data_IF_397485742868
#
_entry.id   IF_397485742868
#
_cell.length_a   1.000
_cell.length_b   1.000
_cell.length_c   1.000
_cell.angle_alpha   90.00
_cell.angle_beta   90.00
_cell.angle_gamma   90.00
#
_symmetry.space_group_name_H-M   'P 1'
#
loop_
_entity.id
_entity.type
_entity.pdbx_description
1 polymer ?
#
# COMPACT_ATOMS: atom_id res chain seq x y z
N UNK A 1 -40.32 17.07 -20.35
CA UNK A 1 -40.58 16.40 -21.33
C UNK A 1 -39.27 15.67 -22.29
N UNK A 2 -38.57 14.80 -21.31
CA UNK A 2 -37.20 14.15 -22.39
C UNK A 2 -37.50 14.05 -23.52
N UNK A 3 -36.03 14.49 -24.28
CA UNK A 3 -36.25 14.47 -25.49
C UNK A 3 -35.51 13.02 -26.41
N UNK A 4 -36.20 13.06 -27.11
CA UNK A 4 -36.40 11.56 -27.99
C UNK A 4 -35.01 10.84 -27.85
N UNK A 5 -33.37 11.79 -27.84
CA UNK A 5 -32.80 11.22 -28.22
C UNK A 5 -31.99 11.29 -26.52
N UNK A 6 -32.18 11.52 -25.51
CA UNK A 6 -32.28 11.19 -23.99
C UNK A 6 -32.64 10.12 -23.65
N UNK A 7 -33.95 9.89 -24.02
CA UNK A 7 -34.42 8.62 -23.84
C UNK A 7 -33.80 7.33 -24.43
N UNK A 8 -33.47 7.36 -26.05
CA UNK A 8 -32.48 6.63 -26.65
C UNK A 8 -31.51 6.37 -25.84
N UNK A 9 -30.71 7.29 -25.13
CA UNK A 9 -29.48 6.91 -24.08
C UNK A 9 -30.02 6.53 -23.05
N UNK A 10 -30.97 6.61 -22.15
CA UNK A 10 -31.14 6.32 -21.16
C UNK A 10 -31.56 4.74 -21.63
N UNK A 11 -31.64 3.96 -22.75
CA UNK A 11 -32.30 3.09 -23.19
C UNK A 11 -30.76 1.92 -23.26
N UNK A 12 -29.63 2.99 -24.30
CA UNK A 12 -28.76 2.38 -24.22
C UNK A 12 -27.56 2.00 -22.80
N UNK A 13 -27.89 2.71 -21.82
CA UNK A 13 -27.42 2.79 -20.57
C UNK A 13 -27.78 1.30 -19.55
N UNK A 14 -29.18 1.34 -20.11
CA UNK A 14 -30.07 -0.01 -19.57
C UNK A 14 -29.51 -1.09 -20.33
N UNK A 15 -29.88 -1.38 -21.61
CA UNK A 15 -29.13 -2.44 -22.04
C UNK A 15 -27.74 -2.58 -21.64
N UNK A 16 -26.64 -1.81 -21.61
CA UNK A 16 -25.03 -1.79 -21.31
C UNK A 16 -25.30 -2.77 -19.45
N UNK A 17 -26.31 -1.96 -18.94
CA UNK A 17 -26.26 -2.66 -17.50
C UNK A 17 -26.71 -3.68 -17.46
N UNK A 18 -27.56 -4.29 -18.39
CA UNK A 18 -28.44 -5.62 -18.61
C UNK A 18 -27.32 -6.84 -19.21
N UNK A 19 -26.15 -6.27 -19.86
CA UNK A 19 -25.16 -7.15 -20.61
C UNK A 19 -24.09 -7.63 -19.75
N UNK A 20 -24.04 -6.62 -18.54
CA UNK A 20 -23.21 -6.51 -17.67
C UNK A 20 -23.55 -7.69 -16.55
N UNK A 21 -24.88 -7.53 -16.03
CA UNK A 21 -26.06 -8.17 -15.40
C UNK A 21 -25.69 -9.66 -15.64
N UNK A 22 -26.23 -9.50 -16.69
CA UNK A 22 -26.27 -11.06 -17.40
C UNK A 22 -25.06 -11.95 -17.75
N UNK A 23 -24.03 -11.44 -17.89
CA UNK A 23 -22.69 -11.64 -18.41
C UNK A 23 -21.59 -12.67 -17.72
N UNK A 24 -21.07 -13.73 -18.04
CA UNK A 24 -20.74 -14.63 -18.01
C UNK A 24 -19.00 -14.40 -17.76
N UNK A 25 -18.20 -14.60 -17.09
CA UNK A 25 -16.55 -14.22 -16.58
C UNK A 25 -15.95 -13.67 -17.81
N UNK A 26 -15.67 -14.31 -19.29
CA UNK A 26 -14.93 -14.19 -20.37
C UNK A 26 -15.80 -12.92 -20.84
N UNK A 27 -17.44 -12.79 -20.87
CA UNK A 27 -18.27 -11.62 -21.23
C UNK A 27 -17.66 -10.12 -21.00
N UNK A 28 -17.61 -10.40 -18.97
CA UNK A 28 -17.31 -9.24 -18.06
C UNK A 28 -15.66 -8.92 -18.16
N UNK A 29 -15.15 -9.12 -18.87
CA UNK A 29 -13.76 -9.28 -19.27
C UNK A 29 -13.44 -8.60 -20.35
N UNK A 30 -14.10 -8.83 -21.45
CA UNK A 30 -14.71 -8.07 -22.56
C UNK A 30 -15.25 -6.81 -22.53
N UNK A 31 -15.98 -6.20 -21.72
CA UNK A 31 -16.67 -5.35 -21.40
C UNK A 31 -15.78 -4.25 -20.41
N UNK A 32 -15.10 -4.83 -19.50
CA UNK A 32 -13.65 -4.48 -18.66
C UNK A 32 -12.98 -3.78 -19.93
N UNK A 33 -12.17 -4.40 -20.68
CA UNK A 33 -11.25 -4.17 -21.75
C UNK A 33 -11.74 -3.05 -22.52
N UNK A 34 -13.11 -3.29 -23.04
CA UNK A 34 -13.82 -2.27 -24.03
C UNK A 34 -14.00 -0.51 -23.17
N UNK A 35 -14.33 -1.20 -22.09
CA UNK A 35 -14.82 0.74 -20.84
C UNK A 35 -13.19 1.26 -20.42
N UNK A 36 -11.83 0.22 -19.83
CA UNK A 36 -10.90 0.71 -19.77
C UNK A 36 -10.27 1.14 -21.01
N UNK A 37 -9.83 0.91 -22.56
CA UNK A 37 -9.78 1.63 -23.75
C UNK A 37 -10.62 3.09 -24.23
N UNK A 38 -11.88 3.23 -23.93
CA UNK A 38 -12.59 3.98 -24.55
C UNK A 38 -12.57 5.43 -23.58
N UNK A 39 -12.41 4.90 -21.76
CA UNK A 39 -12.51 5.62 -20.93
C UNK A 39 -11.48 6.21 -20.20
N UNK A 40 -10.06 5.80 -20.16
CA UNK A 40 -9.00 6.22 -19.62
C UNK A 40 -8.79 8.00 -20.09
N UNK A 41 -8.44 8.65 -18.86
CA UNK A 41 -8.27 10.12 -19.15
C UNK A 41 -9.48 10.98 -19.30
N UNK A 42 -10.67 10.06 -19.50
CA UNK A 42 -12.06 11.04 -19.04
C UNK A 42 -12.40 12.11 -17.76
N UNK A 43 -12.19 12.94 -18.06
CA UNK A 43 -13.33 13.68 -16.53
C UNK A 43 -14.61 13.12 -16.15
N UNK A 44 -14.76 13.20 -14.97
CA UNK A 44 -16.46 12.96 -14.53
C UNK A 44 -17.52 13.33 -15.61
N UNK A 45 -17.25 14.38 -15.80
CA UNK A 45 -18.89 15.03 -16.48
C UNK A 45 -18.58 14.14 -17.84
N UNK A 46 -17.59 14.00 -18.10
CA UNK A 46 -17.45 13.00 -19.86
C UNK A 46 -17.89 11.82 -19.41
N UNK A 47 -17.70 11.22 -18.51
CA UNK A 47 -18.27 9.58 -17.88
C UNK A 47 -20.16 9.61 -17.70
N UNK A 48 -20.38 11.17 -16.93
CA UNK A 48 -21.77 10.90 -16.84
C UNK A 48 -22.22 11.40 -18.22
N UNK A 49 -21.69 12.09 -18.99
CA UNK A 49 -22.50 12.26 -20.75
C UNK A 49 -22.43 10.87 -21.34
N UNK A 50 -21.42 9.99 -21.11
CA UNK A 50 -21.52 8.51 -21.58
C UNK A 50 -22.41 7.53 -21.34
N UNK A 51 -22.77 7.13 -19.87
CA UNK A 51 -23.52 6.94 -19.07
C UNK A 51 -24.94 7.36 -18.88
N UNK A 52 -25.28 8.74 -19.81
CA UNK A 52 -26.49 9.24 -19.36
C UNK A 52 -26.64 9.47 -18.06
N UNK A 53 -25.78 10.37 -17.22
CA UNK A 53 -26.06 10.59 -15.63
C UNK A 53 -26.12 9.01 -14.74
N UNK A 54 -25.83 8.11 -15.42
CA UNK A 54 -26.31 6.99 -14.64
C UNK A 54 -24.50 6.17 -14.54
N UNK A 55 -23.61 7.10 -14.50
CA UNK A 55 -22.13 6.42 -14.18
C UNK A 55 -22.03 5.57 -13.13
N UNK A 56 -22.41 6.02 -11.88
CA UNK A 56 -22.54 5.89 -10.57
C UNK A 56 -22.98 4.27 -10.66
N UNK A 57 -24.12 4.28 -11.57
CA UNK A 57 -24.37 2.85 -11.67
C UNK A 57 -23.49 1.44 -12.07
N UNK A 58 -22.28 1.93 -13.01
CA UNK A 58 -21.67 1.08 -13.21
C UNK A 58 -20.60 0.73 -12.62
N UNK A 59 -20.57 2.11 -11.35
CA UNK A 59 -19.43 2.06 -10.44
C UNK A 59 -19.50 1.29 -8.98
N UNK A 60 -20.91 1.28 -8.54
CA UNK A 60 -21.60 -0.18 -8.11
C UNK A 60 -21.58 -1.40 -8.22
N UNK A 61 -21.52 -1.71 -9.75
CA UNK A 61 -21.75 -2.91 -10.10
C UNK A 61 -20.47 -3.35 -10.14
N UNK A 62 -19.42 -2.87 -10.46
CA UNK A 62 -18.03 -3.29 -10.71
C UNK A 62 -16.96 -3.10 -8.83
N UNK A 63 -17.79 -2.64 -7.97
CA UNK A 63 -17.71 -2.56 -6.86
C UNK A 63 -18.21 -3.65 -5.87
N UNK A 64 -19.18 -3.78 -6.25
CA UNK A 64 -19.93 -5.53 -5.72
C UNK A 64 -19.10 -6.45 -6.69
N UNK A 65 -19.11 -6.45 -7.81
CA UNK A 65 -18.29 -7.60 -8.76
C UNK A 65 -16.75 -7.76 -7.68
N UNK A 66 -15.87 -6.71 -7.83
CA UNK A 66 -14.95 -6.77 -6.79
C UNK A 66 -15.14 -7.62 -5.58
N UNK A 67 -15.79 -7.16 -4.78
CA UNK A 67 -16.28 -7.76 -3.53
C UNK A 67 -16.32 -9.30 -3.33
N UNK A 68 -17.33 -9.59 -4.77
CA UNK A 68 -17.69 -11.32 -4.82
C UNK A 68 -17.00 -12.11 -5.12
N UNK A 69 -15.47 -11.28 -6.16
CA UNK A 69 -14.25 -11.89 -6.85
C UNK A 69 -13.36 -11.75 -6.63
N UNK A 70 -12.46 -11.02 -5.56
CA UNK A 70 -11.72 -10.42 -5.00
C UNK A 70 -10.59 -11.55 -4.61
N UNK A 71 -11.59 -12.87 -3.82
CA UNK A 71 -10.98 -14.08 -3.21
C UNK A 71 -10.96 -15.00 -4.44
N UNK A 72 -11.11 -14.79 -5.68
CA UNK A 72 -11.25 -15.98 -6.89
C UNK A 72 -10.16 -15.34 -8.07
N UNK A 73 -9.78 -14.43 -8.13
CA UNK A 73 -8.81 -13.93 -8.63
C UNK A 73 -9.31 -13.91 -10.25
N UNK A 74 -10.29 -13.77 -9.90
CA UNK A 74 -11.36 -14.14 -11.41
C UNK A 74 -11.68 -12.10 -12.53
N UNK A 75 -10.38 -12.05 -13.43
CA UNK A 75 -10.66 -10.46 -13.86
C UNK A 75 -10.17 -9.37 -13.41
N UNK A 76 -9.65 -9.57 -12.05
CA UNK A 76 -9.11 -8.26 -10.65
C UNK A 76 -8.51 -7.34 -11.22
N UNK A 77 -7.28 -7.14 -11.63
CA UNK A 77 -6.59 -6.16 -12.91
C UNK A 77 -7.67 -5.17 -13.10
N UNK A 78 -8.56 -5.99 -14.09
CA UNK A 78 -9.64 -5.19 -15.07
C UNK A 78 -10.51 -4.72 -14.22
N UNK A 79 -11.19 -5.34 -13.18
CA UNK A 79 -12.06 -4.20 -12.37
C UNK A 79 -11.36 -3.05 -11.70
N UNK A 80 -10.04 -3.76 -10.93
CA UNK A 80 -9.52 -2.53 -10.41
C UNK A 80 -8.92 -1.32 -11.06
N UNK A 81 -8.69 -1.36 -12.49
CA UNK A 81 -8.26 -0.33 -13.31
C UNK A 81 -9.66 0.40 -13.31
N UNK A 82 -10.82 -0.49 -13.86
CA UNK A 82 -12.03 0.37 -14.13
C UNK A 82 -12.23 0.66 -13.24
N UNK A 83 -12.36 0.96 -12.15
CA UNK A 83 -12.75 1.84 -10.74
C UNK A 83 -11.77 2.84 -10.69
N UNK A 84 -10.46 2.79 -10.61
CA UNK A 84 -9.31 3.65 -11.16
C UNK A 84 -9.69 4.57 -12.31
N UNK A 85 -10.21 4.40 -13.29
CA UNK A 85 -11.60 5.28 -14.42
C UNK A 85 -11.74 6.68 -13.53
N UNK A 86 -12.73 5.61 -12.83
CA UNK A 86 -13.35 6.59 -11.61
C UNK A 86 -13.09 7.53 -10.98
N UNK A 87 -12.27 7.20 -9.82
CA UNK A 87 -11.74 7.62 -9.17
C UNK A 87 -10.59 8.89 -9.70
N UNK A 88 -10.07 8.82 -10.86
CA UNK A 88 -8.70 9.30 -11.19
C UNK A 88 -9.37 10.52 -12.06
N UNK A 89 -10.71 10.44 -12.05
CA UNK A 89 -11.23 11.14 -13.20
C UNK A 89 -11.20 12.72 -12.39
N UNK A 90 -11.15 13.75 -13.23
CA UNK A 90 -11.56 15.39 -12.62
C UNK A 90 -12.65 15.59 -12.17
N UNK A 91 -12.73 16.04 -10.97
CA UNK A 91 -14.05 16.08 -9.89
C UNK A 91 -14.97 14.53 -9.26
N UNK A 92 -13.72 13.80 -9.21
CA UNK A 92 -14.52 12.27 -8.80
C UNK A 92 -14.85 12.33 -7.57
N UNK A 93 -14.84 13.35 -6.41
CA UNK A 93 -15.54 13.11 -5.66
C UNK A 93 -16.53 12.58 -4.94
N UNK A 94 -17.66 12.29 -5.84
CA UNK A 94 -18.64 11.95 -5.84
C UNK A 94 -18.66 10.28 -6.02
N UNK A 95 -17.84 9.72 -7.02
CA UNK A 95 -17.73 8.27 -6.89
C UNK A 95 -16.33 7.82 -6.00
N UNK A 96 -15.73 8.72 -5.35
CA UNK A 96 -14.46 8.45 -4.23
C UNK A 96 -15.75 8.39 -3.60
N UNK A 97 -16.56 8.93 -2.78
CA UNK A 97 -17.76 8.78 -1.77
C UNK A 97 -18.67 7.23 -1.76
N UNK A 98 -18.76 7.59 -2.84
CA UNK A 98 -19.28 6.12 -3.28
C UNK A 98 -18.75 4.55 -3.04
N UNK A 99 -17.38 4.51 -3.61
CA UNK A 99 -16.85 3.20 -3.33
C UNK A 99 -16.52 3.25 -1.95
N UNK A 100 -15.64 4.29 -1.32
CA UNK A 100 -15.69 4.47 0.01
C UNK A 100 -17.09 4.18 0.93
N UNK A 101 -18.19 4.23 0.71
CA UNK A 101 -19.63 4.20 1.66
C UNK A 101 -19.57 2.80 1.77
N UNK A 102 -19.41 1.70 0.64
CA UNK A 102 -19.45 -0.04 0.52
C UNK A 102 -18.40 -0.79 0.73
N UNK A 103 -17.13 -0.31 1.71
CA UNK A 103 -16.27 -0.64 1.89
C UNK A 103 -15.52 -1.12 0.91
N UNK A 104 -15.13 -0.22 0.14
CA UNK A 104 -14.00 -0.10 -1.18
C UNK A 104 -12.65 -0.11 -0.82
N UNK A 105 -12.38 0.78 0.33
CA UNK A 105 -10.72 0.84 0.80
C UNK A 105 -10.56 -0.68 1.59
N UNK A 106 -11.40 -1.05 2.46
CA UNK A 106 -11.17 -2.61 3.07
C UNK A 106 -11.00 -3.59 2.50
N UNK A 107 -11.80 -3.24 1.38
CA UNK A 107 -11.63 -4.60 0.40
C UNK A 107 -10.22 -4.34 -0.57
N UNK A 108 -9.84 -3.47 -0.64
CA UNK A 108 -7.96 -3.34 -1.02
C UNK A 108 -7.43 -3.53 -0.51
N UNK A 109 -7.85 -2.91 1.13
CA UNK A 109 -6.32 -3.51 2.39
C UNK A 109 -6.27 -5.11 2.44
N UNK A 110 -7.70 -5.63 2.56
CA UNK A 110 -8.38 -7.92 2.19
C UNK A 110 -7.44 -7.79 1.36
N UNK A 111 -7.05 -7.69 -0.21
CA UNK A 111 -6.58 -8.00 -1.19
C UNK A 111 -5.21 -8.20 -1.01
N UNK A 112 -4.60 -7.10 -0.15
CA UNK A 112 -2.89 -6.88 0.01
C UNK A 112 -2.61 -8.18 0.87
N UNK A 113 -3.60 -8.71 2.25
CA UNK A 113 -3.32 -9.74 3.13
C UNK A 113 -3.64 -10.97 2.23
N UNK A 114 -3.83 -11.23 1.11
CA UNK A 114 -4.47 -13.02 0.72
C UNK A 114 -2.93 -13.29 0.45
N UNK A 115 -1.66 -12.67 0.59
CA UNK A 115 -0.32 -13.09 0.67
C UNK A 115 -0.74 -14.85 0.36
N UNK A 116 0.31 -15.84 -0.52
CA UNK A 116 -0.06 -17.05 -0.56
C UNK A 116 -0.90 -17.77 -1.46
N UNK A 117 -2.03 -17.26 -1.67
CA UNK A 117 -2.94 -17.51 -2.85
C UNK A 117 -2.38 -17.68 -4.38
N UNK A 118 -2.44 -18.47 -4.92
CA UNK A 118 -1.90 -18.96 -5.99
C UNK A 118 -3.06 -18.13 -7.43
N UNK A 119 -4.51 -17.35 -7.02
CA UNK A 119 -5.15 -16.92 -7.65
C UNK A 119 -5.12 -15.62 -7.90
N UNK A 120 -4.42 -14.60 -6.79
CA UNK A 120 -4.34 -13.48 -6.57
C UNK A 120 -2.91 -12.48 -7.11
N UNK A 121 -2.51 -12.34 -8.35
CA UNK A 121 -1.11 -11.64 -9.01
C UNK A 121 -0.81 -10.65 -8.41
N UNK A 122 0.35 -10.54 -8.18
CA UNK A 122 1.38 -9.61 -8.28
C UNK A 122 0.58 -8.16 -8.62
N UNK A 123 0.17 -7.91 -10.07
CA UNK A 123 -0.38 -7.02 -10.98
C UNK A 123 -1.98 -6.73 -10.01
N UNK A 124 -2.68 -7.57 -9.94
CA UNK A 124 -3.93 -7.17 -9.01
C UNK A 124 -3.48 -6.46 -7.75
N UNK A 125 -2.14 -7.04 -6.85
CA UNK A 125 -1.61 -5.87 -5.73
C UNK A 125 -1.76 -4.60 -5.56
N UNK A 126 -0.69 -5.05 -6.82
CA UNK A 126 -0.01 -3.42 -7.63
C UNK A 126 -0.94 -2.07 -7.88
N UNK A 127 -2.25 -2.65 -8.40
CA UNK A 127 -3.16 -2.28 -9.21
C UNK A 127 -3.80 -1.79 -7.54
N UNK A 128 -4.28 -2.71 -7.09
CA UNK A 128 -4.72 -2.07 -5.26
C UNK A 128 -4.22 -1.12 -4.66
N UNK A 129 -2.99 -1.12 -4.96
CA UNK A 129 -1.92 -0.24 -3.89
C UNK A 129 -1.88 1.16 -4.93
N UNK A 130 -2.25 0.94 -6.20
CA UNK A 130 -2.61 2.46 -6.72
C UNK A 130 -3.83 2.97 -6.68
N UNK A 131 -4.93 2.39 -5.95
CA UNK A 131 -5.96 2.88 -5.82
C UNK A 131 -6.10 3.29 -4.19
N UNK A 132 -5.56 2.84 -3.53
CA UNK A 132 -5.23 2.99 -2.41
C UNK A 132 -4.14 4.97 -2.25
N UNK A 133 -3.25 4.35 -3.14
CA UNK A 133 -3.04 5.89 -3.30
C UNK A 133 -3.33 7.04 -3.49
N UNK A 134 -4.59 7.08 -4.92
CA UNK A 134 -5.64 7.39 -5.30
C UNK A 134 -6.32 8.10 -4.52
N UNK A 135 -6.80 7.35 -3.13
CA UNK A 135 -7.77 7.53 -1.89
C UNK A 135 -6.74 7.99 -0.91
N UNK A 136 -5.76 8.18 -0.73
CA UNK A 136 -4.78 8.35 0.18
C UNK A 136 -4.16 10.16 -0.16
N UNK A 137 -4.60 10.28 -1.37
CA UNK A 137 -4.02 11.66 -1.64
C UNK A 137 -4.96 12.52 -2.13
N UNK A 138 -6.34 12.00 -2.01
CA UNK A 138 -7.64 12.87 -2.11
C UNK A 138 -7.55 13.91 -0.88
N UNK A 139 -6.72 13.41 0.17
CA UNK A 139 -7.05 14.23 1.49
C UNK A 139 -7.29 14.00 2.54
N UNK A 140 -6.58 14.30 3.91
CA UNK A 140 -6.13 14.03 5.13
C UNK A 140 -7.03 12.96 5.53
N UNK A 141 -8.56 13.20 5.60
CA UNK A 141 -10.17 12.29 5.89
C UNK A 141 -9.75 11.19 5.31
N UNK A 142 -9.02 10.91 4.32
CA UNK A 142 -8.79 9.54 3.63
C UNK A 142 -7.41 8.79 4.08
N UNK A 143 -6.49 9.27 4.10
CA UNK A 143 -5.57 8.94 4.77
C UNK A 143 -5.90 8.29 6.39
N UNK A 144 -6.77 9.16 6.55
CA UNK A 144 -6.86 8.57 8.35
C UNK A 144 -7.70 7.67 8.19
N UNK A 145 -8.78 7.44 7.16
CA UNK A 145 -9.91 6.20 6.90
C UNK A 145 -8.92 4.81 6.87
N UNK A 146 -8.29 4.79 5.78
CA UNK A 146 -6.87 3.66 5.41
C UNK A 146 -6.21 3.00 6.92
N UNK A 147 -5.66 4.17 7.57
CA UNK A 147 -5.12 4.02 9.19
C UNK A 147 -6.09 3.44 10.03
N UNK A 148 -6.97 3.76 10.20
CA UNK A 148 -8.00 3.09 11.02
C UNK A 148 -8.71 2.00 10.79
N UNK A 149 -8.68 1.79 9.17
CA UNK A 149 -8.86 0.00 8.67
C UNK A 149 -7.97 -0.60 8.66
N UNK A 150 -6.94 -0.65 9.68
CA UNK A 150 -5.96 -1.28 10.17
C UNK A 150 -4.76 -1.36 8.63
N UNK A 151 -4.82 -0.54 7.62
CA UNK A 151 -3.71 -0.03 6.46
C UNK A 151 -2.47 0.27 6.93
N UNK A 152 -2.17 0.41 7.70
CA UNK A 152 -0.51 0.87 7.65
C UNK A 152 0.11 -0.65 7.84
N UNK A 153 -0.78 -1.39 8.61
CA UNK A 153 -0.17 -2.74 8.88
C UNK A 153 -0.32 -3.40 7.54
N UNK A 154 -1.08 -3.64 7.12
CA UNK A 154 -1.81 -4.63 5.63
C UNK A 154 -0.65 -4.28 5.13
N UNK A 155 -0.69 -2.96 4.61
CA UNK A 155 0.52 -2.03 3.37
C UNK A 155 2.52 -2.62 3.91
N UNK A 156 2.22 -2.34 5.52
CA UNK A 156 3.64 -2.62 5.66
C UNK A 156 3.89 -4.46 5.98
N UNK A 157 2.71 -5.42 6.27
CA UNK A 157 3.07 -6.56 5.66
C UNK A 157 3.26 -7.02 4.32
N UNK A 158 2.71 -6.62 3.46
CA UNK A 158 2.77 -6.70 1.78
C UNK A 158 4.26 -6.05 1.31
N UNK A 159 4.74 -4.99 1.92
CA UNK A 159 6.25 -4.55 1.55
C UNK A 159 7.33 -5.62 2.27
N UNK A 160 7.03 -5.87 2.77
CA UNK A 160 7.97 -7.54 3.79
C UNK A 160 7.93 -8.60 2.94
N UNK A 161 6.84 -9.09 2.12
CA UNK A 161 6.15 -10.21 1.44
C UNK A 161 6.51 -10.15 -0.22
N UNK A 162 6.00 -8.85 -0.48
CA UNK A 162 6.48 -8.77 -2.01
C UNK A 162 7.11 -9.36 -2.55
N UNK A 163 7.34 -10.01 -4.14
CA UNK A 163 8.35 -10.05 -4.45
C UNK A 163 9.28 -9.44 -5.68
N UNK A 164 7.94 -8.47 -6.06
CA UNK A 164 8.61 -7.38 -6.79
C UNK A 164 8.69 -6.15 -6.58
N UNK A 165 10.55 -5.75 -6.96
CA UNK A 165 11.16 -4.41 -6.14
C UNK A 165 10.24 -3.36 -6.57
N UNK A 166 9.69 -3.43 -7.85
CA UNK A 166 8.64 -1.85 -8.57
C UNK A 166 7.46 -1.92 -7.38
N UNK A 167 7.00 -3.06 -7.20
CA UNK A 167 5.67 -3.09 -6.37
C UNK A 167 6.14 -2.39 -4.88
N UNK A 168 7.04 -2.97 -4.52
CA UNK A 168 7.59 -2.03 -3.13
C UNK A 168 7.85 -1.09 -3.25
N UNK A 169 8.36 -0.18 -4.21
CA UNK A 169 8.82 1.23 -4.19
C UNK A 169 7.37 1.97 -4.41
N UNK A 170 6.34 1.46 -5.06
CA UNK A 170 5.02 1.65 -5.19
C UNK A 170 3.88 1.73 -3.46
N UNK A 171 4.14 0.53 -2.90
CA UNK A 171 4.59 0.56 -1.66
C UNK A 171 4.86 1.44 -0.46
N UNK A 172 5.97 1.51 -0.54
CA UNK A 172 6.93 3.08 0.09
C UNK A 172 6.15 4.36 -0.51
N UNK A 173 5.90 4.80 -1.44
CA UNK A 173 5.09 6.15 -1.74
C UNK A 173 3.63 6.03 -1.11
N UNK A 174 3.33 4.72 -0.94
CA UNK A 174 1.61 4.78 0.04
C UNK A 174 2.44 5.32 1.24
N UNK A 175 3.32 4.59 1.98
CA UNK A 175 3.43 4.62 2.85
C UNK A 175 4.04 6.64 3.93
N UNK A 176 4.78 7.18 2.76
CA UNK A 176 5.04 8.22 2.85
C UNK A 176 3.73 9.11 2.78
N UNK A 177 3.29 8.88 1.98
CA UNK A 177 2.13 9.52 1.63
C UNK A 177 1.33 9.95 2.59
N UNK A 178 1.23 8.70 3.42
CA UNK A 178 0.33 8.33 4.56
C UNK A 178 0.95 8.85 5.74
N UNK A 179 2.47 9.44 5.83
CA UNK A 179 3.11 10.48 7.39
C UNK A 179 2.70 11.79 6.86
N UNK A 180 2.71 12.46 5.31
CA UNK A 180 2.48 13.82 5.09
C UNK A 180 1.35 13.52 5.34
N UNK A 181 0.51 15.21 6.05
CA UNK A 181 -0.04 15.78 6.17
C UNK A 181 -1.47 15.20 6.95
N UNK A 182 -0.32 14.04 7.94
CA UNK A 182 -1.59 12.99 8.75
C UNK A 182 -1.23 12.83 9.63
N UNK A 183 -0.94 14.09 10.93
CA UNK A 183 -0.26 14.07 12.23
C UNK A 183 -1.04 13.27 13.29
N UNK A 184 -2.81 12.54 13.21
CA UNK A 184 -3.57 12.08 14.21
C UNK A 184 -2.35 10.11 14.12
N UNK A 185 -2.26 9.87 12.65
CA UNK A 185 -1.70 8.72 12.51
C UNK A 185 0.37 8.94 12.10
N UNK A 186 0.79 9.68 12.10
CA UNK A 186 2.03 9.49 11.88
C UNK A 186 2.99 8.44 13.17
N UNK A 187 2.58 8.12 14.10
CA UNK A 187 3.12 7.72 14.91
C UNK A 187 3.23 5.75 14.99
N UNK A 188 1.62 5.57 14.00
CA UNK A 188 1.52 4.32 14.03
C UNK A 188 2.04 4.27 12.87
N UNK A 189 2.27 4.94 11.88
CA UNK A 189 2.85 4.69 9.95
C UNK A 189 4.09 4.08 10.74
N UNK A 190 5.02 5.34 12.02
CA UNK A 190 6.28 4.88 12.25
C UNK A 190 6.54 4.00 12.95
N UNK A 191 6.08 3.41 13.84
CA UNK A 191 5.74 2.35 14.07
C UNK A 191 6.05 1.15 13.30
N UNK A 192 5.19 1.26 12.72
CA UNK A 192 4.81 0.24 11.33
C UNK A 192 6.04 0.14 10.42
N UNK A 193 6.73 1.16 10.10
CA UNK A 193 8.18 0.65 9.48
C UNK A 193 8.92 0.54 10.63
N UNK A 194 9.01 0.64 11.88
CA UNK A 194 10.34 0.27 12.33
C UNK A 194 9.74 -1.34 12.82
N UNK A 195 8.69 -2.00 12.94
CA UNK A 195 8.18 -3.21 12.82
C UNK A 195 8.85 -4.07 11.43
N UNK A 196 9.43 -3.33 10.47
CA UNK A 196 9.90 -3.72 9.22
C UNK A 196 11.46 -3.96 8.96
N UNK A 197 12.25 -3.47 10.35
CA UNK A 197 13.39 -3.77 9.88
C UNK A 197 13.62 -4.93 10.32
N UNK A 198 13.24 -5.72 10.70
CA UNK A 198 13.40 -7.31 10.89
C UNK A 198 13.11 -8.51 9.83
N UNK A 199 12.59 -7.59 8.77
CA UNK A 199 12.16 -8.10 7.62
C UNK A 199 13.26 -8.76 6.84
N UNK A 200 13.11 -9.98 6.08
CA UNK A 200 14.01 -10.66 5.41
C UNK A 200 14.44 -10.42 4.27
N UNK A 201 13.46 -9.49 3.57
CA UNK A 201 13.48 -9.28 2.37
C UNK A 201 14.51 -7.37 2.20
N UNK A 202 16.04 -7.64 1.67
CA UNK A 202 16.51 -6.43 1.76
C UNK A 202 16.38 -5.47 1.61
N UNK A 203 15.61 -5.64 0.08
CA UNK A 203 14.60 -4.18 -0.43
C UNK A 203 13.42 -3.65 0.56
N UNK A 204 13.03 -4.56 1.17
CA UNK A 204 11.74 -4.13 2.34
C UNK A 204 12.52 -3.19 3.30
N UNK A 205 13.58 -3.53 3.76
CA UNK A 205 14.28 -3.29 5.29
C UNK A 205 15.04 -1.75 4.62
N UNK A 206 15.55 -1.45 3.48
CA UNK A 206 16.10 -0.39 2.73
C UNK A 206 14.76 0.73 2.48
N UNK A 207 14.03 0.29 1.95
CA UNK A 207 12.91 1.00 1.26
C UNK A 207 12.14 1.49 3.24
N UNK A 208 12.07 0.65 3.87
CA UNK A 208 11.51 1.01 5.10
C UNK A 208 12.27 2.29 6.03
N UNK A 209 13.91 1.67 5.83
CA UNK A 209 14.58 2.70 6.49
C UNK A 209 14.97 4.21 6.09
N UNK A 210 14.60 4.47 4.54
CA UNK A 210 14.85 5.27 3.99
C UNK A 210 13.33 6.39 4.14
N UNK A 211 12.17 5.06 4.66
CA UNK A 211 11.01 5.94 4.66
C UNK A 211 11.02 6.57 6.23
N UNK A 212 11.54 6.49 7.29
CA UNK A 212 12.01 6.11 8.45
C UNK A 212 12.90 7.35 8.75
N UNK A 213 13.47 7.76 8.00
CA UNK A 213 14.50 9.05 8.17
C UNK A 213 13.58 10.47 7.51
N UNK A 214 12.56 9.87 6.48
CA UNK A 214 11.74 10.74 6.01
C UNK A 214 10.80 11.25 7.35
N UNK A 215 10.39 10.10 8.20
CA UNK A 215 8.97 10.18 8.95
C UNK A 215 9.97 11.18 10.74
N UNK A 216 11.12 10.51 10.54
CA UNK A 216 11.51 11.04 11.93
C UNK A 216 11.86 12.36 11.79
N UNK A 217 11.93 13.31 10.38
CA UNK A 217 12.29 14.62 10.14
C UNK A 217 10.82 15.15 10.49
N UNK A 218 9.71 14.66 10.35
CA UNK A 218 8.32 15.07 10.19
C UNK A 218 8.14 14.86 12.69
N UNK A 219 7.99 14.11 12.59
CA UNK A 219 7.53 13.10 13.69
C UNK A 219 8.26 14.25 14.84
N UNK A 220 9.88 14.44 14.78
CA UNK A 220 10.73 15.42 16.00
C UNK A 220 10.80 14.14 16.91
N UNK A 221 10.09 13.27 17.41
CA UNK A 221 9.66 12.93 18.39
C UNK A 221 10.67 11.31 18.27
N UNK A 222 11.56 10.70 18.86
CA UNK A 222 11.91 9.02 18.35
C UNK A 222 10.93 7.94 19.39
N UNK A 223 11.23 6.58 19.01
CA UNK A 223 10.22 5.80 19.78
C UNK A 223 11.55 4.51 20.01
N UNK A 224 11.78 4.33 21.39
CA UNK A 224 12.55 3.43 22.09
C UNK A 224 13.31 1.69 21.07
N UNK A 225 12.04 2.02 20.86
CA UNK A 225 12.30 0.73 20.01
C UNK A 225 12.69 0.17 18.71
N UNK A 226 13.40 2.00 18.34
CA UNK A 226 14.19 1.80 17.04
C UNK A 226 15.84 1.90 17.30
N UNK A 227 16.65 2.15 18.37
CA UNK A 227 17.27 1.80 18.74
C UNK A 227 17.69 0.03 18.59
N UNK A 228 17.47 -0.76 19.50
CA UNK A 228 17.55 -2.17 19.01
C UNK A 228 17.32 -2.26 17.75
N UNK A 229 16.11 -1.92 16.74
CA UNK A 229 15.80 -2.33 15.72
C UNK A 229 17.10 -1.98 14.43
N UNK A 230 17.20 -0.45 14.73
CA UNK A 230 18.69 -0.15 13.91
C UNK A 230 19.93 -0.64 14.33
N UNK A 231 20.34 -1.20 15.01
CA UNK A 231 21.60 -1.74 15.78
C UNK A 231 21.71 -3.42 14.82
N UNK A 232 20.40 -3.95 15.34
CA UNK A 232 20.28 -4.93 14.80
C UNK A 232 20.41 -5.03 12.91
N UNK A 233 20.18 -4.37 12.53
CA UNK A 233 20.09 -3.87 10.96
C UNK A 233 21.61 -3.97 10.28
N UNK A 234 22.44 -3.10 11.62
CA UNK A 234 24.19 -3.07 11.07
C UNK A 234 24.95 -4.84 11.03
N UNK A 235 24.06 -5.46 11.61
CA UNK A 235 24.85 -7.27 11.07
C UNK A 235 24.24 -7.88 10.20
N UNK A 236 23.28 -7.05 9.60
CA UNK A 236 22.87 -8.06 7.86
C UNK A 236 24.51 -7.72 6.87
N UNK A 237 24.05 -8.74 5.94
CA UNK A 237 25.58 -8.93 4.84
C UNK A 237 25.14 -7.61 4.15
N UNK A 238 24.11 -7.27 3.51
CA UNK A 238 23.47 -6.23 2.62
C UNK A 238 23.77 -4.60 2.42
N UNK A 239 24.66 -4.62 1.98
CA UNK A 239 25.21 -3.03 2.25
C UNK A 239 24.76 -1.86 1.73
N UNK A 240 23.61 -2.10 0.76
CA UNK A 240 22.65 -0.73 0.68
C UNK A 240 21.55 -0.68 1.86
N UNK A 241 21.09 -1.91 2.64
CA UNK A 241 20.62 -1.76 3.84
C UNK A 241 21.20 -1.14 5.40
N UNK A 242 22.49 -1.92 5.30
CA UNK A 242 23.76 -1.53 6.40
C UNK A 242 23.46 0.50 6.46
N UNK A 243 24.01 0.67 5.13
CA UNK A 243 24.23 2.43 4.29
C UNK A 243 23.46 3.03 4.67
N UNK A 244 22.03 2.63 4.95
CA UNK A 244 20.75 3.25 5.17
C UNK A 244 20.66 3.26 6.90
N UNK A 245 20.84 2.11 7.43
CA UNK A 245 20.98 2.56 8.63
C UNK A 245 22.25 3.09 9.29
N UNK A 246 23.01 3.61 8.76
CA UNK A 246 23.69 4.18 9.54
C UNK A 246 23.42 5.84 8.99
N UNK A 247 23.00 5.95 7.75
CA UNK A 247 22.49 7.28 7.39
C UNK A 247 21.08 7.98 8.69
N UNK A 248 20.12 6.72 8.75
CA UNK A 248 19.63 7.02 10.34
C UNK A 248 19.87 7.05 11.36
N UNK A 249 20.74 6.49 11.68
CA UNK A 249 21.47 6.81 13.20
C UNK A 249 22.12 8.29 12.95
N UNK A 250 22.66 8.38 11.92
CA UNK A 250 23.51 10.03 12.31
C UNK A 250 22.10 11.11 12.32
N UNK A 251 21.16 10.54 11.66
CA UNK A 251 20.09 11.62 11.69
C UNK A 251 19.82 11.59 13.42
N UNK A 252 19.53 10.35 13.86
CA UNK A 252 19.07 9.84 15.06
C UNK A 252 20.01 10.60 16.77
N UNK A 253 21.09 10.78 16.35
CA UNK A 253 22.15 10.97 17.17
C UNK A 253 21.52 12.55 17.89
N UNK A 254 20.57 13.27 16.68
CA UNK A 254 20.13 15.05 17.70
C UNK A 254 18.98 14.41 18.56
N UNK A 255 18.73 13.37 18.68
CA UNK A 255 17.41 13.24 19.21
C UNK A 255 17.72 12.30 20.63
N UNK A 256 16.60 12.63 21.50
CA UNK A 256 16.93 11.60 23.24
C UNK A 256 17.10 9.96 22.69
N UNK A 257 17.18 9.38 22.03
CA UNK A 257 17.71 8.00 21.86
C UNK A 257 19.26 7.89 21.83
N UNK A 258 20.27 9.17 21.43
CA UNK A 258 21.56 9.43 21.62
C UNK A 258 22.45 8.08 22.19
N UNK A 259 22.39 8.77 23.38
CA UNK A 259 23.16 7.49 24.30
C UNK A 259 22.44 6.06 24.60
N UNK A 260 21.74 5.76 24.24
CA UNK A 260 21.49 4.48 24.30
C UNK A 260 22.16 3.53 22.74
N UNK A 261 21.55 4.71 21.71
CA UNK A 261 22.51 3.83 20.28
C UNK A 261 24.16 4.31 21.10
N UNK A 262 24.65 4.83 21.52
CA UNK A 262 26.35 5.12 21.76
C UNK A 262 26.76 3.80 22.20
N UNK A 263 25.90 3.26 23.25
CA UNK A 263 26.00 2.04 23.90
C UNK A 263 26.24 1.03 23.25
N UNK A 264 24.80 0.38 22.51
CA UNK A 264 24.67 -0.01 21.58
C UNK A 264 25.92 -0.40 20.53
N UNK A 265 26.34 0.54 19.88
CA UNK A 265 27.47 1.11 18.90
C UNK A 265 28.92 0.08 19.34
N UNK A 266 29.15 0.93 20.73
CA UNK A 266 30.18 0.46 21.40
C UNK A 266 30.61 -0.79 21.77
N UNK A 267 29.09 -1.88 21.77
CA UNK A 267 29.01 -3.22 22.20
C UNK A 267 29.21 -3.72 20.67
N UNK A 268 28.49 -3.39 19.57
CA UNK A 268 28.77 -3.77 18.32
C UNK A 268 30.43 -3.61 17.93
N UNK A 269 31.24 -3.02 18.21
CA UNK A 269 32.05 -3.27 17.60
C UNK A 269 33.46 -3.43 18.74
N UNK A 270 33.17 -4.00 20.11
CA UNK A 270 33.97 -4.63 20.77
C UNK A 270 33.31 -6.16 20.92
N UNK A 271 35.18 -6.57 20.33
CA UNK A 271 34.94 -8.11 19.99
C UNK A 271 34.16 -9.03 21.14
N UNK A 272 34.01 -10.10 20.67
CA UNK A 272 33.22 -11.08 21.89
C UNK A 272 34.43 -11.29 22.80
N UNK A 273 34.52 -11.15 23.79
CA UNK A 273 36.11 -11.57 24.58
C UNK A 273 35.97 -13.39 24.27
N UNK A 274 37.20 -13.88 24.17
CA UNK A 274 37.65 -15.40 23.44
C UNK A 274 36.66 -15.54 24.88
N UNK A 275 36.09 -17.06 25.16
CA UNK A 275 36.02 -17.63 26.08
C UNK A 275 37.62 -18.53 26.03
N UNK A 276 38.45 -18.23 26.27
CA UNK A 276 39.86 -18.35 26.80
C UNK A 276 39.34 -19.08 28.61
N UNK A 277 39.04 -20.13 28.55
CA UNK A 277 39.47 -21.17 30.02
C UNK A 277 38.55 -22.41 29.55
N UNK A 278 39.06 -23.78 28.99
CA UNK A 278 38.66 -24.81 29.45
C UNK A 278 39.52 -25.61 28.48
N UNK A 279 40.51 -25.06 28.28
CA UNK A 279 42.40 -26.15 27.76
C UNK A 279 42.99 -26.10 28.49
N UNK A 280 43.00 -26.72 30.12
CA UNK A 280 44.05 -26.92 30.40
C UNK A 280 44.83 -28.11 29.56
N UNK A 281 46.38 -27.99 29.62
CA UNK A 281 47.14 -28.76 29.17
C UNK A 281 47.22 -29.71 30.05
N UNK A 282 46.89 -31.29 29.80
CA UNK A 282 47.37 -31.92 30.50
C UNK A 282 48.47 -32.27 30.29
N UNK A 283 49.23 -31.97 31.42
CA UNK A 283 50.96 -31.80 31.79
C UNK A 283 50.73 -33.38 32.26
N UNK A 284 52.01 -34.51 31.78
CA UNK A 284 52.15 -35.72 32.38
C UNK A 284 52.27 -36.44 33.22
N UNK A 285 51.51 -37.52 33.86
CA UNK A 285 52.33 -38.40 34.84
C UNK A 285 51.61 -39.43 33.93
#
# INVERSE_FOLDING_TARGET
>A
MTSIKEQAAISRLLSFLQDWDNAGKAARSHILDNFIENNQGKTASELEQEFSQGASLFLVRLTTWLRLTYMTGSSLEKVLKSIGIFLTSVNSNRYLIEFLEVGGALTLLELLETLGMEKIKEEDKKESIRLLQVIANSGRKYKELICESYGVRSIAEFLAKSKSEETQEEVQVLLDSLLHGNPKYQNQVYKGLITLLPSVSPKAQQLALQTLRCAQSIIGATHPSIVDCVLNVLRTMHLEVQYEAIELIKDLVNYDVCEALLIGLVDLLTPPIPETSELQPKILS
#
